data_IF_860950095747
#
_entry.id   IF_860950095747
#
_cell.length_a   1.000
_cell.length_b   1.000
_cell.length_c   1.000
_cell.angle_alpha   90.00
_cell.angle_beta   90.00
_cell.angle_gamma   90.00
#
_symmetry.space_group_name_H-M   'P 1'
#
loop_
_entity.id
_entity.type
_entity.pdbx_description
1 polymer ?
#
# COMPACT_ATOMS: atom_id res chain seq x y z
N UNK A 1 -13.16 14.96 16.59
CA UNK A 1 -12.45 14.53 15.26
C UNK A 1 -11.06 13.73 16.04
N UNK A 2 -10.70 13.14 15.00
CA UNK A 2 -9.02 12.69 15.26
C UNK A 2 -8.04 13.56 14.19
N UNK A 3 -7.13 13.23 15.09
CA UNK A 3 -5.86 13.57 13.91
C UNK A 3 -5.78 12.30 13.17
N UNK A 4 -5.25 12.55 11.77
CA UNK A 4 -4.97 11.61 11.16
C UNK A 4 -4.01 12.28 10.37
N UNK A 5 -2.91 11.56 9.92
CA UNK A 5 -1.52 11.76 9.36
C UNK A 5 -1.36 10.95 8.07
N UNK A 6 -1.15 11.41 6.93
CA UNK A 6 -0.48 10.69 5.37
C UNK A 6 0.56 10.88 5.28
N UNK A 7 1.42 9.35 5.44
CA UNK A 7 2.57 9.09 4.88
C UNK A 7 3.11 8.70 3.79
N UNK A 8 3.79 9.23 3.02
CA UNK A 8 4.70 8.49 2.03
C UNK A 8 6.36 8.04 2.08
N UNK A 9 5.38 6.82 3.11
CA UNK A 9 6.35 5.84 3.41
C UNK A 9 7.49 5.25 2.31
N UNK A 10 8.69 5.90 2.55
CA UNK A 10 10.07 5.32 1.26
C UNK A 10 10.07 3.54 1.71
N UNK A 11 10.84 3.52 0.69
CA UNK A 11 11.21 1.91 0.85
C UNK A 11 12.55 1.77 1.90
N UNK A 12 12.38 0.86 2.77
CA UNK A 12 13.42 0.81 3.81
C UNK A 12 13.21 1.06 4.96
N UNK A 13 11.82 1.46 4.96
CA UNK A 13 11.37 2.03 6.43
C UNK A 13 10.29 1.45 7.47
N UNK A 14 10.39 0.89 8.08
CA UNK A 14 9.14 0.15 9.07
C UNK A 14 8.46 0.93 9.22
N UNK A 15 7.14 0.34 9.49
CA UNK A 15 5.75 0.83 9.74
C UNK A 15 5.56 0.49 11.62
N UNK A 16 6.59 1.39 12.18
CA UNK A 16 6.92 1.80 13.88
C UNK A 16 7.95 2.67 13.95
N UNK A 17 7.73 3.21 15.27
CA UNK A 17 9.05 4.24 15.40
C UNK A 17 10.05 3.75 16.09
N UNK A 18 10.51 2.66 16.19
CA UNK A 18 11.39 2.13 16.49
C UNK A 18 12.28 1.40 15.77
N UNK A 19 13.59 1.64 15.29
CA UNK A 19 14.16 1.23 14.53
C UNK A 19 14.64 -0.70 14.75
N UNK A 20 14.22 -2.00 13.69
CA UNK A 20 14.85 -2.64 13.83
C UNK A 20 15.81 -3.60 13.14
N UNK A 21 16.92 -3.88 13.41
CA UNK A 21 17.96 -4.56 12.33
C UNK A 21 18.66 -3.13 11.28
N UNK A 22 18.60 -3.65 10.23
CA UNK A 22 19.10 -2.53 9.52
C UNK A 22 18.04 -1.34 8.58
N UNK A 23 16.71 -1.63 8.62
CA UNK A 23 15.88 -1.07 8.59
C UNK A 23 15.47 0.45 9.52
N UNK A 24 15.35 1.52 9.18
CA UNK A 24 14.94 2.57 9.57
C UNK A 24 13.38 3.18 9.96
N UNK A 25 13.10 3.69 11.09
CA UNK A 25 11.80 3.38 12.10
C UNK A 25 10.73 5.09 11.26
N UNK A 26 10.01 5.18 11.51
CA UNK A 26 8.67 6.56 11.41
C UNK A 26 9.63 7.19 11.83
N UNK A 27 9.94 7.30 13.42
CA UNK A 27 10.83 8.29 14.65
C UNK A 27 11.42 9.34 13.84
N UNK A 28 12.10 9.19 12.52
CA UNK A 28 13.13 9.90 11.18
C UNK A 28 12.40 10.85 10.72
N UNK A 29 11.08 10.43 10.54
CA UNK A 29 10.28 11.35 9.94
C UNK A 29 9.09 12.19 10.48
N UNK A 30 8.31 11.23 11.25
CA UNK A 30 6.99 11.97 12.39
C UNK A 30 7.14 12.34 13.33
N UNK A 31 7.31 13.64 13.46
CA UNK A 31 7.59 14.22 14.92
C UNK A 31 6.23 13.94 16.13
N UNK A 32 5.21 13.54 15.23
CA UNK A 32 3.91 13.32 16.19
C UNK A 32 3.91 12.60 16.91
N UNK A 33 3.56 13.46 17.99
CA UNK A 33 3.39 12.03 19.29
C UNK A 33 2.09 11.79 19.32
N UNK A 34 1.78 10.61 19.99
CA UNK A 34 0.53 9.99 20.28
C UNK A 34 0.08 9.25 19.32
N UNK A 35 0.53 9.26 18.13
CA UNK A 35 -0.35 8.78 16.90
C UNK A 35 0.35 7.46 16.64
N UNK A 36 -0.65 6.79 16.44
CA UNK A 36 -0.58 4.79 15.94
C UNK A 36 -0.46 4.61 14.72
N UNK A 37 0.25 3.70 13.99
CA UNK A 37 -0.05 2.79 12.47
C UNK A 37 -1.40 2.40 12.62
N UNK A 38 -2.22 2.70 11.47
CA UNK A 38 -3.52 2.43 11.23
C UNK A 38 -2.70 1.82 9.80
N UNK A 39 -3.28 0.31 9.77
CA UNK A 39 -2.59 -0.43 8.34
C UNK A 39 -1.41 -0.79 8.08
N UNK A 40 -0.94 -1.44 8.63
CA UNK A 40 1.23 -1.53 8.58
C UNK A 40 1.37 -1.94 6.85
N UNK A 41 2.53 -1.21 6.02
CA UNK A 41 3.33 -1.66 5.18
C UNK A 41 4.43 -2.19 5.57
N UNK A 42 4.89 -3.23 4.85
CA UNK A 42 6.06 -3.99 5.12
C UNK A 42 7.40 -2.68 5.31
N UNK A 43 8.63 -3.21 5.11
CA UNK A 43 9.85 -2.60 5.09
C UNK A 43 10.28 -1.92 3.58
N UNK A 44 10.14 -3.38 2.97
CA UNK A 44 10.08 -2.92 1.22
C UNK A 44 9.31 -2.94 0.81
N UNK A 45 8.12 -2.19 1.11
CA UNK A 45 6.49 -1.44 0.48
C UNK A 45 6.99 -0.25 0.65
N UNK A 46 6.36 0.40 -0.49
CA UNK A 46 6.39 1.92 -0.23
C UNK A 46 4.93 2.25 -0.37
N UNK A 47 5.14 4.08 -0.11
CA UNK A 47 3.38 4.45 -0.56
C UNK A 47 2.78 4.89 1.06
N UNK A 48 0.99 5.01 0.60
CA UNK A 48 0.61 5.51 1.99
C UNK A 48 0.20 4.70 2.95
N UNK A 49 0.67 5.11 4.32
CA UNK A 49 0.48 4.91 5.42
C UNK A 49 -0.17 5.90 6.19
N UNK A 50 -0.87 5.33 6.97
CA UNK A 50 -1.99 6.15 8.06
C UNK A 50 -1.58 6.23 9.01
N UNK A 51 -1.49 6.84 9.80
CA UNK A 51 -1.22 6.94 12.02
C UNK A 51 -2.36 7.98 12.08
N UNK A 52 -2.49 7.66 13.16
CA UNK A 52 -3.99 8.58 14.08
C UNK A 52 -3.78 8.11 15.53
N UNK A 53 -4.28 9.37 16.22
CA UNK A 53 -4.21 9.41 17.95
C UNK A 53 -5.90 8.49 18.10
N UNK A 54 -6.81 8.10 17.41
CA UNK A 54 -7.64 7.04 17.65
C UNK A 54 -7.84 5.63 17.38
N UNK A 55 -7.38 5.37 18.87
CA UNK A 55 -8.11 3.63 18.54
C UNK A 55 -8.65 2.69 18.02
N UNK A 56 -10.12 3.40 17.97
CA UNK A 56 -11.16 3.07 17.30
C UNK A 56 -10.88 3.20 16.05
N UNK A 57 -10.67 4.19 15.27
CA UNK A 57 -10.60 4.49 13.86
C UNK A 57 -9.15 3.61 13.60
N UNK A 58 -8.11 3.54 14.14
CA UNK A 58 -7.09 2.52 13.87
C UNK A 58 -7.67 0.95 13.72
N UNK A 59 -8.39 0.90 14.09
CA UNK A 59 -8.79 -0.28 14.70
C UNK A 59 -10.13 -0.62 13.18
N UNK A 60 -10.71 0.45 12.64
CA UNK A 60 -11.46 0.33 11.67
C UNK A 60 -11.11 0.04 10.06
N UNK A 61 -9.53 0.42 10.60
CA UNK A 61 -8.28 0.90 9.27
C UNK A 61 -8.09 -0.54 8.92
N UNK A 62 -7.81 -0.85 10.39
CA UNK A 62 -7.09 -2.23 10.05
C UNK A 62 -8.06 -3.58 10.01
N UNK A 63 -9.08 -3.25 10.17
CA UNK A 63 -10.17 -4.60 10.33
C UNK A 63 -10.62 -4.93 8.98
N UNK A 64 -10.44 -6.03 8.67
CA UNK A 64 -10.77 -6.68 7.15
C UNK A 64 -12.07 -7.13 7.22
N UNK A 65 -13.17 -6.73 8.21
CA UNK A 65 -14.61 -6.62 8.35
C UNK A 65 -15.04 -5.15 7.17
N UNK A 66 -14.47 -4.03 7.77
CA UNK A 66 -14.80 -3.03 7.28
C UNK A 66 -14.88 -2.79 5.74
N UNK A 67 -14.18 -3.67 5.19
CA UNK A 67 -13.69 -3.77 3.64
C UNK A 67 -13.14 -2.68 3.14
N UNK A 68 -12.11 -2.18 3.66
CA UNK A 68 -11.82 -0.41 3.73
C UNK A 68 -10.51 -0.81 2.14
N UNK A 69 -11.14 -0.51 0.90
CA UNK A 69 -10.13 -0.91 0.07
C UNK A 69 -8.85 0.03 -0.18
N UNK A 70 -8.08 -1.02 -0.52
CA UNK A 70 -6.55 -0.23 -0.60
C UNK A 70 -6.27 -0.48 -1.84
N UNK A 71 -5.69 0.27 -2.76
CA UNK A 71 -4.79 0.38 -3.95
C UNK A 71 -3.25 0.08 -4.13
N UNK A 72 -2.96 -1.09 -5.11
CA UNK A 72 -1.44 -0.83 -4.98
C UNK A 72 -1.16 -0.71 -6.13
N UNK A 73 -0.05 -0.42 -6.58
CA UNK A 73 0.82 -0.15 -8.11
C UNK A 73 2.51 -1.49 -7.71
N UNK A 74 1.63 -2.64 -8.23
CA UNK A 74 2.80 -3.61 -7.92
C UNK A 74 3.72 -3.63 -9.58
N UNK A 75 5.01 -3.76 -9.66
CA UNK A 75 5.85 -3.84 -10.34
C UNK A 75 6.19 -4.99 -10.33
N UNK A 76 5.86 -6.21 -11.41
CA UNK A 76 6.21 -7.33 -11.65
C UNK A 76 7.18 -8.07 -12.36
N UNK A 77 7.55 -8.71 -12.21
CA UNK A 77 8.47 -9.59 -13.18
C UNK A 77 7.69 -10.40 -14.70
N UNK A 78 8.41 -10.05 -15.68
CA UNK A 78 6.86 -10.68 -16.86
C UNK A 78 5.93 -9.53 -17.29
N UNK A 79 5.31 -10.10 -18.31
CA UNK A 79 4.09 -9.60 -18.84
C UNK A 79 2.58 -10.46 -18.99
N UNK A 80 1.70 -10.66 -17.87
CA UNK A 80 0.77 -11.19 -17.27
C UNK A 80 -0.26 -10.78 -18.50
N UNK A 81 -1.01 -11.95 -19.33
CA UNK A 81 -2.03 -11.30 -20.01
C UNK A 81 -3.35 -11.79 -19.13
N UNK A 82 -4.18 -11.05 -19.75
CA UNK A 82 -5.79 -10.72 -18.96
C UNK A 82 -6.03 -12.67 -18.28
N UNK A 83 -5.95 -13.81 -19.17
CA UNK A 83 -6.17 -14.89 -18.75
C UNK A 83 -5.22 -15.06 -17.75
N UNK A 84 -3.50 -14.79 -17.47
CA UNK A 84 -3.33 -14.61 -15.89
C UNK A 84 -4.30 -14.41 -14.95
N UNK A 85 -4.15 -13.21 -15.31
CA UNK A 85 -4.87 -12.37 -14.19
C UNK A 85 -6.51 -13.06 -13.51
N UNK A 86 -6.72 -13.79 -13.93
CA UNK A 86 -8.20 -14.34 -13.87
C UNK A 86 -8.26 -14.96 -12.25
N UNK A 87 -7.23 -15.37 -11.91
CA UNK A 87 -7.15 -16.08 -11.04
C UNK A 87 -7.04 -14.72 -9.99
N UNK A 88 -6.87 -14.02 -9.97
CA UNK A 88 -6.69 -12.78 -8.86
C UNK A 88 -7.71 -12.34 -8.75
N UNK A 89 -9.00 -12.07 -10.01
CA UNK A 89 -9.60 -11.44 -9.82
C UNK A 89 -10.73 -12.11 -9.29
N UNK A 90 -11.08 -13.39 -9.55
CA UNK A 90 -11.72 -14.57 -8.52
C UNK A 90 -11.55 -14.93 -7.29
N UNK A 91 -10.23 -15.23 -6.99
CA UNK A 91 -9.47 -15.44 -5.14
C UNK A 91 -9.00 -16.36 -5.92
N UNK A 92 -7.60 -15.89 -5.53
CA UNK A 92 -6.42 -17.19 -5.52
C UNK A 92 -6.26 -17.94 -4.61
N UNK A 93 -5.93 -18.83 -4.55
CA UNK A 93 -5.61 -20.02 -3.25
C UNK A 93 -4.29 -19.88 -3.17
N UNK A 94 -3.98 -19.41 -1.71
CA UNK A 94 -2.41 -19.15 -1.21
C UNK A 94 -2.71 -20.39 -0.11
N UNK A 95 -1.21 -20.36 0.59
CA UNK A 95 -0.95 -21.53 1.33
C UNK A 95 -1.47 -22.07 2.41
N UNK A 96 -2.10 -20.68 2.63
CA UNK A 96 -3.19 -20.80 4.10
C UNK A 96 -4.44 -20.07 4.36
N UNK A 97 -4.57 -19.49 3.01
CA UNK A 97 -5.87 -19.17 3.32
C UNK A 97 -6.26 -19.13 1.60
N UNK A 98 -7.76 -18.78 0.97
CA UNK A 98 -7.96 -18.35 -0.21
C UNK A 98 -7.83 -16.78 -0.42
N UNK A 99 -6.99 -15.86 -1.13
CA UNK A 99 -7.93 -14.59 -1.25
C UNK A 99 -9.09 -14.26 -1.69
N UNK A 100 -9.94 -13.22 -0.83
CA UNK A 100 -11.16 -12.63 -1.35
C UNK A 100 -10.69 -11.84 -2.99
N UNK A 101 -11.66 -12.14 -3.74
CA UNK A 101 -12.04 -11.61 -5.38
C UNK A 101 -10.88 -10.45 -5.50
N UNK A 102 -10.20 -10.18 -5.97
CA UNK A 102 -9.66 -8.26 -6.54
C UNK A 102 -9.76 -7.90 -7.52
N UNK A 103 -9.79 -6.58 -7.47
CA UNK A 103 -9.81 -5.97 -8.56
C UNK A 103 -7.82 -5.49 -9.08
N UNK A 104 -8.10 -6.14 -10.41
CA UNK A 104 -6.97 -6.20 -11.19
C UNK A 104 -6.91 -5.89 -12.68
N UNK A 105 -6.10 -4.83 -13.35
CA UNK A 105 -5.83 -4.42 -13.99
C UNK A 105 -4.27 -3.87 -14.76
N UNK A 106 -3.94 -4.04 -15.87
CA UNK A 106 -2.45 -4.05 -16.02
C UNK A 106 -2.90 -2.38 -16.45
N UNK A 107 -1.90 -1.35 -16.21
CA UNK A 107 -1.00 -0.28 -16.19
C UNK A 107 0.19 0.24 -16.51
N UNK A 108 0.53 1.44 -17.13
CA UNK A 108 1.74 1.80 -17.98
C UNK A 108 2.14 2.20 -16.51
N UNK A 109 3.63 2.36 -16.10
CA UNK A 109 4.36 2.53 -15.12
C UNK A 109 3.78 3.97 -14.54
N UNK A 110 3.46 4.40 -13.29
CA UNK A 110 2.45 5.55 -13.15
C UNK A 110 3.09 6.93 -13.29
N UNK A 111 2.69 7.59 -13.72
CA UNK A 111 3.31 8.97 -14.24
C UNK A 111 3.49 9.87 -12.88
N UNK A 112 4.70 10.41 -13.12
CA UNK A 112 5.82 11.32 -12.01
C UNK A 112 6.38 10.13 -10.98
N UNK A 113 6.10 8.84 -11.50
CA UNK A 113 6.70 8.10 -10.29
C UNK A 113 8.13 7.99 -9.61
N UNK A 114 8.18 8.75 -7.90
CA UNK A 114 9.76 8.43 -7.78
C UNK A 114 10.74 7.23 -8.05
N UNK A 115 11.86 7.45 -8.00
CA UNK A 115 12.92 6.34 -8.25
C UNK A 115 12.86 5.83 -6.82
N UNK A 116 13.16 4.26 -6.77
CA UNK A 116 13.57 3.93 -5.68
C UNK A 116 15.03 3.79 -5.02
N UNK A 117 15.19 3.80 -4.04
CA UNK A 117 16.49 3.66 -3.36
C UNK A 117 16.60 2.55 -2.18
N UNK A 118 17.12 1.45 -2.34
CA UNK A 118 18.03 1.27 -3.86
C UNK A 118 17.49 0.48 -4.87
N UNK A 119 17.34 0.68 -6.00
CA UNK A 119 17.03 0.45 -7.50
C UNK A 119 16.77 -1.14 -7.04
N UNK A 120 15.27 -1.35 -7.89
CA UNK A 120 14.44 -2.66 -8.39
C UNK A 120 15.77 -3.81 -8.52
N UNK A 121 15.81 -5.24 -8.07
CA UNK A 121 16.85 -6.23 -8.78
C UNK A 121 16.24 -6.39 -10.25
N UNK A 122 16.98 -6.08 -10.88
CA UNK A 122 16.77 -6.11 -12.11
C UNK A 122 17.53 -7.56 -13.12
N UNK A 123 16.94 -8.60 -13.96
CA UNK A 123 17.42 -8.53 -14.52
C UNK A 123 16.80 -8.82 -16.44
N UNK A 124 18.06 -8.23 -16.84
CA UNK A 124 17.88 -7.90 -18.58
C UNK A 124 17.31 -8.50 -19.48
N UNK A 125 17.17 -10.19 -19.09
CA UNK A 125 16.85 -11.15 -19.74
C UNK A 125 15.12 -11.18 -19.85
N UNK A 126 14.23 -10.91 -18.59
CA UNK A 126 12.89 -10.44 -18.19
C UNK A 126 12.36 -8.59 -18.24
N UNK A 127 11.06 -9.22 -18.89
CA UNK A 127 10.43 -7.45 -19.12
C UNK A 127 9.71 -7.58 -17.58
N UNK A 128 9.61 -6.27 -17.33
CA UNK A 128 8.65 -6.02 -15.69
C UNK A 128 7.54 -5.11 -17.13
N UNK A 129 6.48 -5.24 -16.23
CA UNK A 129 5.16 -4.30 -16.40
C UNK A 129 4.18 -4.18 -15.22
N UNK A 130 3.19 -3.09 -14.56
CA UNK A 130 2.59 -2.39 -13.99
C UNK A 130 1.21 -3.26 -13.64
N UNK A 131 0.86 -3.61 -12.66
CA UNK A 131 -0.44 -3.92 -12.60
C UNK A 131 -1.14 -2.86 -11.10
N UNK A 132 -2.36 -2.51 -11.00
CA UNK A 132 -3.32 -1.84 -10.11
C UNK A 132 -3.89 -3.16 -9.94
N UNK A 133 -3.60 -3.59 -8.13
CA UNK A 133 -4.21 -4.07 -7.69
C UNK A 133 -5.17 -3.59 -6.33
N UNK A 134 -6.44 -3.79 -6.51
CA UNK A 134 -7.28 -3.21 -5.05
C UNK A 134 -7.44 -4.68 -4.38
N UNK A 135 -7.99 -4.41 -3.55
CA UNK A 135 -8.25 -4.82 -2.40
C UNK A 135 -8.82 -4.89 -1.21
N UNK A 136 -9.46 -5.59 -0.77
CA UNK A 136 -10.19 -4.94 0.73
C UNK A 136 -9.87 -5.78 2.15
N UNK A 137 -8.81 -6.80 1.70
CA UNK A 137 -8.24 -7.54 2.69
C UNK A 137 -6.80 -7.23 3.39
N UNK A 138 -5.72 -7.65 4.29
CA UNK A 138 -4.33 -6.92 4.46
C UNK A 138 -3.48 -7.70 4.64
N UNK A 139 -3.46 -9.37 4.78
CA UNK A 139 -2.68 -10.04 5.73
C UNK A 139 -1.56 -9.77 4.83
N UNK A 140 -0.74 -10.86 5.52
CA UNK A 140 0.73 -10.60 5.54
C UNK A 140 0.91 -10.69 4.47
N UNK A 141 1.79 -9.79 3.52
CA UNK A 141 2.14 -9.70 2.17
C UNK A 141 1.35 -10.44 0.84
N UNK A 142 0.27 -9.94 1.89
CA UNK A 142 -0.54 -10.64 0.51
C UNK A 142 -0.76 -10.58 -0.88
N UNK A 143 -0.17 -9.02 -1.65
CA UNK A 143 0.01 -8.88 -2.74
C UNK A 143 1.07 -9.80 -3.43
N UNK A 144 2.54 -9.73 -2.76
CA UNK A 144 2.89 -10.23 -3.08
C UNK A 144 3.20 -11.84 -2.94
N UNK A 145 2.32 -12.29 -2.13
CA UNK A 145 1.66 -13.89 -2.44
C UNK A 145 0.93 -14.18 -3.38
N UNK A 146 -0.06 -13.01 -4.05
CA UNK A 146 -0.92 -13.16 -4.81
C UNK A 146 -0.11 -13.00 -5.80
N UNK A 147 0.54 -12.11 -6.71
CA UNK A 147 1.29 -11.88 -7.84
C UNK A 147 2.17 -13.52 -8.01
N UNK A 148 3.27 -13.85 -6.91
CA UNK A 148 4.08 -14.85 -7.52
C UNK A 148 3.43 -15.83 -7.23
N UNK A 149 1.90 -16.59 -6.63
CA UNK A 149 0.92 -17.33 -7.19
C UNK A 149 0.70 -18.00 -8.52
N UNK A 150 0.64 -16.46 -9.50
CA UNK A 150 0.25 -16.55 -11.00
C UNK A 150 1.53 -16.64 -11.51
N UNK A 151 2.61 -16.86 -10.88
CA UNK A 151 3.74 -16.41 -11.69
C UNK A 151 4.92 -15.38 -12.09
N UNK A 152 4.29 -14.05 -11.38
CA UNK A 152 4.63 -13.20 -11.99
C UNK A 152 4.98 -11.80 -10.29
N UNK A 153 6.29 -12.41 -10.20
CA UNK A 153 6.55 -11.99 -8.59
C UNK A 153 6.37 -10.64 -8.84
N UNK A 154 6.35 -9.90 -7.75
CA UNK A 154 6.58 -8.43 -7.56
C UNK A 154 8.13 -7.94 -7.01
N UNK A 155 8.37 -6.88 -7.94
CA UNK A 155 9.49 -6.70 -7.45
C UNK A 155 9.33 -5.37 -6.52
N UNK A 156 8.75 -4.41 -7.30
CA UNK A 156 8.39 -3.13 -6.56
C UNK A 156 6.54 -3.01 -6.16
N UNK A 157 6.64 -2.40 -4.79
CA UNK A 157 5.16 -2.53 -4.13
C UNK A 157 5.03 -1.17 -3.90
N UNK A 158 4.09 -0.40 -4.05
CA UNK A 158 3.67 0.63 -3.81
C UNK A 158 1.84 0.84 -3.55
N UNK A 159 1.73 1.45 -2.41
CA UNK A 159 0.55 1.81 -2.02
C UNK A 159 -0.02 3.05 -2.36
N UNK A 160 -0.39 3.56 -3.68
CA UNK A 160 -1.00 4.64 -3.78
C UNK A 160 -2.47 5.57 -2.89
N UNK A 161 -3.00 4.58 -2.51
CA UNK A 161 -4.44 5.15 -1.43
C UNK A 161 -5.24 3.85 -0.66
N UNK A 162 -5.44 4.67 0.27
CA UNK A 162 -6.43 3.04 1.38
C UNK A 162 -7.88 4.55 1.13
N UNK A 163 -8.91 3.69 0.78
CA UNK A 163 -9.86 4.44 0.68
C UNK A 163 -9.99 5.89 -0.15
N UNK A 164 -10.48 6.69 -0.04
CA UNK A 164 -10.47 7.69 -0.26
C UNK A 164 -9.74 8.75 -0.33
N UNK A 165 -8.75 8.01 0.52
CA UNK A 165 -7.21 8.59 0.75
C UNK A 165 -6.22 8.64 -0.01
N UNK A 166 -5.29 9.79 -0.43
CA UNK A 166 -4.20 8.76 -1.25
C UNK A 166 -3.01 10.10 -1.28
N UNK A 167 -1.74 9.46 -1.86
CA UNK A 167 -0.66 10.08 -2.02
C UNK A 167 -0.60 11.96 -2.65
N UNK A 168 -1.46 11.91 -2.68
CA UNK A 168 -1.64 13.12 -3.74
C UNK A 168 -0.67 14.44 -3.33
N UNK A 169 0.03 15.00 -4.05
CA UNK A 169 1.61 16.06 -3.66
C UNK A 169 2.67 15.74 -2.63
N UNK A 170 2.22 14.09 -2.28
CA UNK A 170 3.60 13.75 -1.12
C UNK A 170 4.07 12.92 -1.64
N UNK A 171 5.63 13.81 -1.43
CA UNK A 171 7.18 13.19 -2.20
C UNK A 171 7.37 11.64 -1.27
N UNK A 172 8.00 10.95 -1.15
CA UNK A 172 8.93 9.96 -0.38
C UNK A 172 9.29 10.55 0.89
N UNK A 173 8.84 10.20 2.45
CA UNK A 173 9.32 10.65 3.38
C UNK A 173 8.43 11.82 3.55
N UNK A 174 7.38 12.59 3.30
CA UNK A 174 6.58 13.73 3.46
C UNK A 174 5.21 13.02 4.12
N UNK A 175 4.21 13.72 4.75
CA UNK A 175 3.65 13.74 5.40
C UNK A 175 2.66 14.57 5.31
N UNK A 176 1.52 14.86 5.76
CA UNK A 176 0.17 16.00 5.75
C UNK A 176 -0.60 15.48 7.23
N UNK A 177 -1.14 15.91 7.86
CA UNK A 177 -1.90 15.97 9.23
C UNK A 177 -3.29 16.95 8.68
N UNK A 178 -4.04 15.87 9.15
CA UNK A 178 -5.56 16.98 8.97
C UNK A 178 -6.24 16.38 10.33
N UNK A 179 -7.63 16.67 10.65
CA UNK A 179 -8.42 16.36 11.53
C UNK A 179 -9.65 16.11 10.78
N UNK A 180 -9.67 14.63 10.96
CA UNK A 180 -10.71 13.75 10.34
C UNK A 180 -11.76 12.59 11.22
N UNK A 181 -12.56 11.38 10.34
CA UNK A 181 -12.94 10.21 10.96
C UNK A 181 -12.94 9.34 9.71
N UNK A 182 -13.55 8.28 10.32
CA UNK A 182 -13.84 7.24 9.03
C UNK A 182 -14.45 7.53 8.10
N UNK A 183 -15.21 8.53 8.38
CA UNK A 183 -16.24 8.98 6.72
C UNK A 183 -15.33 9.68 5.61
N UNK A 184 -14.41 10.36 6.36
CA UNK A 184 -12.82 10.52 5.24
C UNK A 184 -12.36 9.88 4.46
N UNK A 185 -12.15 8.46 5.01
CA UNK A 185 -11.36 7.09 4.14
C UNK A 185 -12.50 6.62 3.29
N UNK A 186 -14.05 7.01 3.26
CA UNK A 186 -14.53 6.07 2.81
C UNK A 186 -15.41 6.90 1.41
N UNK A 187 -15.31 8.50 1.94
CA UNK A 187 -16.91 9.01 0.54
C UNK A 187 -15.78 9.80 -0.53
N UNK A 188 -15.48 9.13 -1.28
CA UNK A 188 -14.93 9.59 -2.64
C UNK A 188 -15.40 11.12 -3.04
N UNK A 189 -16.05 11.61 -2.45
CA UNK A 189 -16.90 13.06 -2.85
C UNK A 189 -15.84 14.40 -2.51
N UNK A 190 -15.41 14.28 -1.57
CA UNK A 190 -14.76 15.20 -0.61
C UNK A 190 -13.43 15.21 -1.75
N UNK A 191 -13.54 15.99 -2.64
CA UNK A 191 -12.51 16.88 -3.77
C UNK A 191 -11.86 17.48 -2.15
N UNK A 192 -10.57 17.12 -1.74
CA UNK A 192 -9.93 17.77 -0.87
C UNK A 192 -9.86 19.47 -1.09
N UNK A 193 -10.39 20.14 -0.03
CA UNK A 193 -10.41 21.06 -0.62
C UNK A 193 -8.36 21.91 -0.39
N UNK A 194 -8.14 22.50 -1.09
CA UNK A 194 -6.80 22.91 -1.11
C UNK A 194 -6.24 23.40 0.13
#
# INVERSE_FOLDING_TARGET
MSTIVVFNKPYGVLSQFTPEGKWRALDEFIPIKGVYVAGRLDADSEGLLILTDDGVLQAKIADPRHKLEKTYWAQVEGVPTEADLEPLRRGVRLSDFTARPAKVRPIDEPAGLWPRDPPIRYRAAIPTSWLEIRISEGKNRQVRRMTAAIGYPTLRLIRPAVGALTLAGLAPGEWRRFEGGYGDLINTSRELRK
#
